data_IF_359183206517
#
_entry.id   IF_359183206517
#
_cell.length_a   1.000
_cell.length_b   1.000
_cell.length_c   1.000
_cell.angle_alpha   90.00
_cell.angle_beta   90.00
_cell.angle_gamma   90.00
#
_symmetry.space_group_name_H-M   'P 1'
#
loop_
_entity.id
_entity.type
_entity.pdbx_description
1 polymer ?
#
# COMPACT_ATOMS: atom_id res chain seq x y z
N UNK A 1 -16.48 11.70 -12.76
CA UNK A 1 -16.07 12.34 -11.53
C UNK A 1 -17.22 13.14 -10.86
N UNK A 2 -17.93 13.70 -11.15
CA UNK A 2 -18.67 14.51 -10.41
C UNK A 2 -19.63 14.19 -9.34
N UNK A 3 -20.22 12.51 -9.17
CA UNK A 3 -20.83 12.03 -8.20
C UNK A 3 -19.40 11.59 -7.04
N UNK A 4 -18.26 11.32 -7.31
CA UNK A 4 -17.32 11.06 -6.23
C UNK A 4 -17.38 12.56 -5.26
N UNK A 5 -17.00 13.49 -5.67
CA UNK A 5 -16.81 14.76 -5.30
C UNK A 5 -17.58 15.10 -4.54
N UNK A 6 -18.84 14.80 -5.05
CA UNK A 6 -20.30 15.68 -4.39
C UNK A 6 -20.32 14.68 -3.01
N UNK A 7 -20.33 12.95 -3.01
CA UNK A 7 -20.43 11.97 -2.14
C UNK A 7 -19.06 12.63 -1.15
N UNK A 8 -17.91 13.48 -1.18
CA UNK A 8 -16.81 13.53 -1.02
C UNK A 8 -17.59 14.46 0.02
N UNK A 9 -17.97 15.86 -0.44
CA UNK A 9 -18.46 16.83 -0.14
C UNK A 9 -19.42 16.68 1.06
N UNK A 10 -20.74 16.15 0.66
CA UNK A 10 -21.53 15.56 1.69
C UNK A 10 -21.16 15.02 2.96
N UNK A 11 -19.56 14.54 3.06
CA UNK A 11 -19.14 13.89 4.21
C UNK A 11 -19.12 14.80 5.25
N UNK A 12 -18.80 15.90 4.72
CA UNK A 12 -18.05 17.17 5.22
C UNK A 12 -19.22 18.08 5.64
N UNK A 13 -20.24 17.26 5.36
CA UNK A 13 -21.74 18.32 5.83
C UNK A 13 -22.14 17.53 6.80
N UNK A 14 -22.73 18.12 8.34
CA UNK A 14 -23.38 17.66 9.05
C UNK A 14 -24.83 17.15 8.70
N UNK A 15 -25.69 18.11 8.36
CA UNK A 15 -26.86 17.92 7.56
C UNK A 15 -27.28 16.71 6.32
N UNK A 16 -26.20 15.99 5.72
CA UNK A 16 -26.28 15.21 4.54
C UNK A 16 -26.19 13.57 5.52
N UNK A 17 -26.03 13.53 6.82
CA UNK A 17 -25.42 12.16 7.50
C UNK A 17 -26.92 11.31 7.66
N UNK A 18 -27.73 12.02 8.10
CA UNK A 18 -29.38 10.96 7.81
C UNK A 18 -29.53 10.31 6.40
N UNK A 19 -29.00 10.88 5.43
CA UNK A 19 -28.96 10.37 4.72
C UNK A 19 -28.14 8.95 4.17
N UNK A 20 -26.76 9.29 4.49
CA UNK A 20 -25.73 8.87 4.42
C UNK A 20 -25.82 7.39 5.12
N UNK A 21 -26.44 7.46 6.75
CA UNK A 21 -26.01 6.31 7.22
C UNK A 21 -27.77 5.34 6.44
N UNK A 22 -28.23 5.37 5.49
CA UNK A 22 -29.10 5.02 4.70
C UNK A 22 -28.70 4.16 3.70
N UNK A 23 -27.47 4.60 3.26
CA UNK A 23 -27.32 3.99 2.20
C UNK A 23 -26.36 2.58 1.92
N UNK A 24 -26.53 1.90 1.04
CA UNK A 24 -26.55 0.07 1.23
C UNK A 24 -24.80 0.32 1.81
N UNK A 25 -24.44 -0.91 2.02
CA UNK A 25 -23.02 -1.02 2.49
C UNK A 25 -22.21 -1.56 1.22
N UNK A 26 -23.01 -1.52 0.46
CA UNK A 26 -21.67 -1.66 -0.51
C UNK A 26 -21.15 -0.79 -1.06
N UNK A 27 -21.82 0.40 -1.34
CA UNK A 27 -22.10 1.87 -1.51
C UNK A 27 -20.96 2.37 -0.94
N UNK A 28 -20.95 2.07 0.74
CA UNK A 28 -19.96 2.97 1.49
C UNK A 28 -18.94 2.08 1.51
N UNK A 29 -18.67 0.74 1.25
CA UNK A 29 -17.33 0.19 0.93
C UNK A 29 -16.60 0.89 -0.16
N UNK A 30 -17.33 1.21 -1.32
CA UNK A 30 -17.29 1.28 -2.56
C UNK A 30 -16.75 2.64 -2.48
N UNK A 31 -17.04 3.87 -1.41
CA UNK A 31 -16.76 5.09 -1.35
C UNK A 31 -15.44 4.85 -0.94
N UNK A 32 -15.41 4.22 0.22
CA UNK A 32 -13.94 4.12 0.89
C UNK A 32 -12.47 3.63 0.16
N UNK A 33 -12.97 2.89 -0.68
CA UNK A 33 -11.93 1.75 -1.15
C UNK A 33 -11.42 3.45 -2.12
N UNK A 34 -12.40 4.22 -3.10
CA UNK A 34 -11.90 5.22 -3.58
C UNK A 34 -11.03 6.40 -3.52
N UNK A 35 -11.69 6.72 -1.87
CA UNK A 35 -10.71 7.58 -1.47
C UNK A 35 -10.04 7.20 -0.81
N UNK A 36 -9.38 6.10 -0.45
CA UNK A 36 -8.34 5.51 0.10
C UNK A 36 -7.24 5.27 -1.15
N UNK A 37 -8.07 4.99 -2.15
CA UNK A 37 -7.48 4.45 -3.52
C UNK A 37 -6.44 6.05 -4.20
N UNK A 38 -7.32 7.21 -4.21
CA UNK A 38 -7.26 8.52 -4.25
C UNK A 38 -5.82 9.25 -3.38
N UNK A 39 -6.39 8.96 -1.95
CA UNK A 39 -4.95 9.10 -1.01
C UNK A 39 -3.81 8.41 -1.25
N UNK A 40 -3.86 6.40 -1.48
CA UNK A 40 -2.90 6.07 -2.09
C UNK A 40 -2.21 6.49 -3.28
N UNK A 41 -2.74 7.48 -4.26
CA UNK A 41 -2.00 7.81 -5.31
C UNK A 41 -1.46 8.71 -5.11
N UNK A 42 -1.85 9.13 -4.20
CA UNK A 42 -1.28 11.25 -3.67
C UNK A 42 0.27 10.89 -2.62
N UNK A 43 -0.15 9.83 -2.35
CA UNK A 43 1.67 9.11 -1.52
C UNK A 43 2.24 8.65 -2.46
N UNK A 44 2.32 7.88 -3.16
CA UNK A 44 3.16 7.96 -4.25
C UNK A 44 3.46 8.67 -5.19
N UNK A 45 2.47 9.60 -5.74
CA UNK A 45 3.07 10.75 -5.95
C UNK A 45 4.31 11.73 -5.67
N UNK A 46 3.69 11.58 -4.28
CA UNK A 46 4.68 12.63 -3.22
C UNK A 46 5.93 11.71 -3.05
N UNK A 47 6.17 10.62 -2.96
CA UNK A 47 6.97 9.71 -3.01
C UNK A 47 8.04 9.51 -4.02
N UNK A 48 7.74 9.84 -5.68
CA UNK A 48 8.31 10.18 -6.72
C UNK A 48 9.95 10.56 -6.54
N UNK A 49 9.69 11.67 -6.08
CA UNK A 49 10.95 12.49 -5.73
C UNK A 49 12.35 11.95 -4.90
N UNK A 50 11.70 11.34 -4.04
CA UNK A 50 12.51 10.21 -2.93
C UNK A 50 13.32 8.98 -3.88
N UNK A 51 12.04 8.71 -4.73
CA UNK A 51 12.39 7.12 -5.31
C UNK A 51 13.49 7.70 -6.63
N UNK A 52 13.52 8.65 -7.13
CA UNK A 52 14.54 9.23 -8.77
C UNK A 52 15.91 9.29 -7.38
N UNK A 53 16.05 9.30 -6.32
CA UNK A 53 17.44 9.41 -5.22
C UNK A 53 17.44 8.25 -5.16
N UNK A 54 16.50 7.07 -5.20
CA UNK A 54 17.31 5.92 -4.68
C UNK A 54 18.20 5.17 -5.47
N UNK A 55 18.95 5.42 -7.01
CA UNK A 55 19.85 4.99 -7.39
C UNK A 55 21.30 5.77 -6.25
N UNK A 56 21.27 6.70 -6.16
CA UNK A 56 22.20 7.53 -5.79
C UNK A 56 22.41 6.75 -4.07
N UNK A 57 21.22 6.71 -3.01
CA UNK A 57 21.39 6.64 -1.90
C UNK A 57 21.91 4.97 -1.96
N UNK A 58 21.24 3.96 -2.82
CA UNK A 58 21.72 2.94 -3.10
C UNK A 58 23.62 2.05 -3.53
N UNK A 59 23.75 3.57 -3.98
CA UNK A 59 25.44 3.96 -4.72
C UNK A 59 26.32 4.24 -3.27
N UNK A 60 25.57 5.03 -2.68
CA UNK A 60 26.10 5.39 -1.32
C UNK A 60 26.22 4.60 0.11
N UNK A 61 25.15 3.68 -0.25
CA UNK A 61 25.23 2.59 0.79
C UNK A 61 26.23 1.48 0.28
N UNK A 62 26.15 0.96 -1.08
CA UNK A 62 27.24 -0.14 -1.30
C UNK A 62 28.55 0.58 -1.22
N UNK A 63 28.64 2.25 -1.46
CA UNK A 63 30.17 2.95 -1.24
C UNK A 63 30.78 2.66 -0.03
N UNK A 64 29.89 1.63 1.27
CA UNK A 64 30.27 1.42 2.64
C UNK A 64 30.84 0.31 2.81
N UNK A 65 30.88 -0.55 1.89
CA UNK A 65 31.41 -1.81 1.95
C UNK A 65 32.83 -2.05 1.59
N UNK A 66 33.44 -2.48 2.13
CA UNK A 66 34.59 -2.35 2.05
C UNK A 66 35.58 -3.24 0.94
N UNK A 67 34.76 -4.43 0.68
CA UNK A 67 34.96 -6.01 0.47
C UNK A 67 33.45 -6.78 0.19
N UNK A 68 32.54 -6.56 -0.87
CA UNK A 68 31.62 -7.31 -0.84
C UNK A 68 31.86 -8.49 -1.77
N UNK A 69 31.80 -9.56 -1.18
CA UNK A 69 32.28 -11.06 -2.66
C UNK A 69 30.66 -11.92 -2.36
N UNK A 70 30.15 -12.00 -3.24
CA UNK A 70 28.92 -12.76 -3.43
C UNK A 70 29.58 -13.91 -3.89
N UNK A 71 29.94 -15.22 -2.71
CA UNK A 71 30.22 -16.38 -3.23
C UNK A 71 29.31 -17.49 -2.90
N UNK A 72 28.27 -17.35 -4.03
CA UNK A 72 26.87 -18.12 -4.03
C UNK A 72 27.07 -18.91 -4.41
N UNK A 73 27.26 -20.02 -4.64
CA UNK A 73 27.42 -21.49 -5.39
C UNK A 73 26.19 -22.04 -5.64
N UNK A 74 24.59 -21.70 -5.99
CA UNK A 74 23.80 -22.39 -6.53
C UNK A 74 23.38 -23.27 -7.32
N UNK A 75 23.28 -24.21 -6.82
CA UNK A 75 23.36 -25.39 -7.88
C UNK A 75 21.86 -25.90 -8.16
N UNK A 76 21.28 -25.99 -8.77
CA UNK A 76 19.79 -26.39 -9.61
C UNK A 76 19.38 -27.16 -10.54
N UNK A 77 18.70 -28.27 -10.15
CA UNK A 77 18.58 -29.20 -11.22
C UNK A 77 17.39 -29.50 -11.95
N UNK A 78 16.90 -27.78 -12.09
CA UNK A 78 15.71 -27.33 -13.53
C UNK A 78 15.60 -25.95 -12.84
N UNK A 79 15.22 -25.39 -14.54
CA UNK A 79 15.04 -23.63 -14.31
C UNK A 79 13.92 -23.48 -13.09
N UNK A 80 14.05 -22.75 -12.65
CA UNK A 80 13.04 -21.99 -11.86
C UNK A 80 12.21 -20.85 -13.37
N UNK A 81 11.02 -20.62 -12.78
CA UNK A 81 10.24 -20.22 -14.15
C UNK A 81 9.32 -19.19 -13.18
N UNK A 82 9.20 -17.66 -13.52
CA UNK A 82 7.92 -17.00 -12.98
C UNK A 82 7.42 -15.97 -13.86
N UNK A 83 6.68 -16.17 -14.20
CA UNK A 83 5.31 -17.39 -13.78
C UNK A 83 5.83 -18.04 -14.42
N UNK A 84 4.78 -19.55 -14.37
CA UNK A 84 4.97 -20.62 -15.33
C UNK A 84 4.87 -20.83 -16.44
N UNK A 85 4.38 -20.48 -16.71
CA UNK A 85 3.28 -20.28 -18.23
C UNK A 85 3.99 -19.38 -19.46
N UNK A 86 4.00 -18.49 -18.72
CA UNK A 86 5.09 -17.01 -19.55
C UNK A 86 5.96 -15.92 -18.80
N UNK A 87 7.17 -16.97 -18.95
CA UNK A 87 8.42 -16.75 -17.49
C UNK A 87 8.97 -15.37 -18.05
N UNK A 88 8.62 -14.13 -17.13
CA UNK A 88 9.29 -12.97 -17.16
C UNK A 88 11.00 -13.08 -16.65
N UNK A 89 10.83 -14.26 -15.96
CA UNK A 89 12.37 -14.19 -14.69
C UNK A 89 12.54 -15.63 -15.13
N UNK A 90 13.89 -16.06 -15.58
CA UNK A 90 14.31 -17.25 -15.35
C UNK A 90 15.40 -17.73 -14.37
N UNK A 91 15.58 -18.24 -13.43
CA UNK A 91 16.89 -18.68 -12.85
C UNK A 91 17.22 -19.88 -12.96
N UNK A 92 18.24 -20.17 -13.76
CA UNK A 92 19.12 -21.76 -14.46
C UNK A 92 20.65 -21.37 -14.28
N UNK A 93 20.87 -22.05 -13.44
CA UNK A 93 21.97 -23.09 -13.11
C UNK A 93 22.39 -23.73 -13.98
N UNK A 94 21.27 -25.25 -14.12
CA UNK A 94 21.62 -26.56 -15.32
C UNK A 94 22.16 -26.15 -16.24
N UNK A 95 22.11 -24.81 -16.98
CA UNK A 95 22.64 -24.67 -18.62
C UNK A 95 21.28 -25.07 -19.32
N UNK A 96 20.42 -25.14 -19.20
CA UNK A 96 19.07 -25.53 -20.20
C UNK A 96 19.17 -24.37 -21.11
N UNK A 97 19.25 -22.75 -20.15
CA UNK A 97 19.20 -21.30 -21.27
C UNK A 97 19.96 -20.80 -20.80
N UNK A 98 20.83 -20.65 -22.34
CA UNK A 98 21.99 -19.96 -22.40
C UNK A 98 21.78 -18.36 -22.80
N UNK A 99 20.43 -17.60 -23.42
CA UNK A 99 20.18 -16.14 -24.03
C UNK A 99 18.74 -16.10 -23.92
N UNK A 100 18.10 -14.82 -24.24
CA UNK A 100 16.88 -14.26 -23.39
C UNK A 100 16.04 -14.89 -25.37
N UNK A 101 14.80 -15.21 -24.99
CA UNK A 101 14.28 -14.90 -25.68
C UNK A 101 12.93 -14.52 -25.64
N UNK A 102 11.76 -14.53 -24.85
CA UNK A 102 10.81 -13.87 -24.53
C UNK A 102 10.97 -13.70 -23.18
N UNK A 103 11.86 -13.97 -22.37
CA UNK A 103 11.80 -13.44 -21.27
C UNK A 103 12.30 -11.98 -20.73
N UNK A 104 12.15 -11.37 -19.50
CA UNK A 104 13.01 -10.14 -19.51
C UNK A 104 14.24 -10.00 -18.39
N UNK A 105 14.21 -11.30 -17.56
CA UNK A 105 15.36 -11.72 -17.01
C UNK A 105 15.95 -12.46 -16.92
N UNK A 106 16.85 -13.02 -17.29
CA UNK A 106 17.64 -14.66 -17.08
C UNK A 106 18.89 -14.62 -16.19
N UNK A 107 19.13 -15.56 -15.28
CA UNK A 107 20.26 -15.46 -14.44
C UNK A 107 20.21 -16.81 -14.50
N UNK A 108 22.20 -17.14 -15.26
CA UNK A 108 22.67 -18.34 -15.40
C UNK A 108 23.55 -18.76 -14.21
N UNK A 109 24.47 -19.56 -14.64
CA UNK A 109 25.63 -20.19 -13.80
C UNK A 109 26.93 -18.67 -13.71
N UNK A 110 26.97 -18.48 -15.38
CA UNK A 110 28.04 -17.26 -15.53
C UNK A 110 27.52 -16.10 -16.10
N UNK A 111 26.33 -15.69 -16.13
CA UNK A 111 25.48 -14.17 -16.53
C UNK A 111 24.43 -13.49 -16.34
N UNK A 112 24.35 -12.59 -15.87
CA UNK A 112 23.20 -12.32 -15.54
C UNK A 112 22.65 -11.48 -17.01
N UNK A 113 21.35 -11.76 -17.90
CA UNK A 113 20.88 -11.31 -19.12
C UNK A 113 19.74 -10.90 -18.63
N UNK A 114 19.44 -9.55 -18.94
CA UNK A 114 17.80 -8.61 -18.59
C UNK A 114 17.83 -7.58 -20.04
N UNK A 115 16.41 -7.16 -20.09
CA UNK A 115 16.14 -6.65 -20.82
C UNK A 115 14.95 -5.97 -20.69
N UNK A 116 15.47 -4.52 -19.86
CA UNK A 116 14.66 -4.00 -19.56
C UNK A 116 13.01 -3.45 -20.53
N UNK A 117 13.66 -2.94 -21.47
CA UNK A 117 12.93 -2.24 -23.07
C UNK A 117 13.10 -2.86 -24.21
N UNK A 118 14.12 -2.83 -24.91
CA UNK A 118 14.75 -3.13 -26.09
C UNK A 118 15.91 -4.09 -26.33
N UNK A 119 17.03 -3.09 -25.37
CA UNK A 119 18.25 -3.53 -25.25
C UNK A 119 18.65 -4.68 -24.27
N UNK A 120 18.88 -5.79 -25.09
CA UNK A 120 19.70 -6.56 -24.14
C UNK A 120 20.92 -6.37 -23.60
N UNK A 121 21.10 -6.35 -21.93
CA UNK A 121 21.94 -6.43 -20.77
C UNK A 121 22.71 -7.69 -20.90
N UNK A 122 24.37 -7.94 -20.74
CA UNK A 122 24.29 -9.03 -20.06
C UNK A 122 26.11 -8.27 -18.96
N UNK A 123 26.08 -9.20 -17.92
CA UNK A 123 26.55 -9.14 -16.64
C UNK A 123 27.01 -10.18 -15.90
N UNK A 124 28.43 -10.61 -16.40
CA UNK A 124 29.13 -12.03 -16.06
C UNK A 124 28.94 -11.75 -14.56
N UNK A 125 28.68 -13.35 -14.22
CA UNK A 125 28.43 -13.73 -12.81
C UNK A 125 29.84 -13.48 -11.91
N UNK A 126 30.80 -13.67 -12.69
CA UNK A 126 32.59 -13.08 -12.34
C UNK A 126 32.89 -11.64 -11.58
N UNK A 127 31.85 -11.09 -12.70
CA UNK A 127 32.15 -9.61 -12.57
C UNK A 127 31.58 -9.24 -10.96
N UNK A 128 30.20 -9.48 -10.29
CA UNK A 128 29.44 -9.63 -9.13
C UNK A 128 30.27 -10.06 -8.37
N UNK A 129 31.37 -11.11 -8.11
CA UNK A 129 32.24 -10.96 -7.28
C UNK A 129 32.84 -10.35 -6.21
N UNK A 130 33.27 -8.68 -7.16
CA UNK A 130 33.83 -7.53 -7.07
C UNK A 130 33.06 -6.43 -7.16
N UNK A 131 31.82 -6.17 -6.43
CA UNK A 131 30.83 -5.35 -6.16
C UNK A 131 31.14 -3.92 -6.24
N UNK A 132 32.43 -3.79 -5.82
CA UNK A 132 33.17 -2.39 -5.55
C UNK A 132 33.48 -2.10 -7.05
N UNK A 133 34.10 -3.18 -7.74
CA UNK A 133 34.47 -2.22 -9.44
C UNK A 133 33.61 -2.69 -10.29
N UNK A 134 32.69 -3.23 -10.05
CA UNK A 134 31.32 -3.29 -11.19
C UNK A 134 30.00 -2.69 -10.85
N UNK A 135 30.55 -1.65 -9.48
CA UNK A 135 29.06 -0.84 -9.11
C UNK A 135 28.30 -0.31 -9.84
N UNK A 136 28.44 0.53 -10.91
CA UNK A 136 27.78 1.07 -11.68
C UNK A 136 26.86 0.03 -12.64
N UNK A 137 27.04 -1.09 -13.24
CA UNK A 137 26.56 -2.29 -13.36
C UNK A 137 25.55 -3.26 -12.47
N UNK A 138 26.12 -3.06 -11.78
CA UNK A 138 25.14 -3.50 -10.13
C UNK A 138 24.04 -2.41 -9.97
N UNK A 139 24.48 -1.37 -9.87
CA UNK A 139 22.96 -0.04 -9.74
C UNK A 139 22.25 -0.11 -10.88
N UNK A 140 22.87 0.06 -11.95
CA UNK A 140 22.02 -0.16 -12.94
C UNK A 140 21.02 -1.58 -12.76
N UNK A 141 21.52 -2.81 -12.73
CA UNK A 141 20.53 -3.68 -12.93
C UNK A 141 19.23 -3.81 -11.67
N UNK A 142 19.88 -3.43 -9.98
CA UNK A 142 19.47 -3.50 -8.99
C UNK A 142 18.33 -2.17 -9.17
N UNK A 143 18.48 -1.34 -10.16
CA UNK A 143 17.44 -0.24 -10.13
C UNK A 143 16.51 -0.11 -11.47
N UNK A 144 16.74 -1.50 -12.57
CA UNK A 144 15.70 -2.11 -13.26
C UNK A 144 15.01 -2.88 -12.53
N UNK A 145 15.24 -3.64 -11.98
CA UNK A 145 14.41 -5.09 -10.67
C UNK A 145 13.90 -4.27 -10.14
N UNK A 146 14.03 -3.39 -9.24
CA UNK A 146 13.37 -2.21 -8.16
C UNK A 146 12.16 -2.05 -9.10
N UNK A 147 12.39 -1.51 -10.31
CA UNK A 147 11.59 -0.54 -11.59
C UNK A 147 10.17 -1.76 -12.03
N UNK A 148 11.29 -2.73 -11.95
CA UNK A 148 9.82 -3.94 -12.19
C UNK A 148 9.09 -4.65 -11.32
N UNK A 149 9.88 -4.82 -10.12
CA UNK A 149 8.74 -5.25 -8.94
C UNK A 149 7.93 -3.78 -8.07
N UNK A 150 8.43 -2.83 -8.43
CA UNK A 150 7.50 -1.74 -8.14
C UNK A 150 6.05 -1.74 -8.18
N UNK A 151 5.67 -1.93 -9.09
CA UNK A 151 3.94 -2.17 -9.48
C UNK A 151 3.47 -3.06 -8.40
N UNK A 152 4.03 -4.40 -8.17
CA UNK A 152 3.39 -5.26 -7.54
C UNK A 152 4.03 -4.85 -6.17
N UNK A 153 4.64 -4.28 -5.42
CA UNK A 153 5.14 -3.80 -4.17
C UNK A 153 4.36 -3.11 -3.97
N UNK A 154 3.65 -1.49 -4.50
CA UNK A 154 2.79 -1.29 -4.67
C UNK A 154 0.91 -1.68 -4.52
N UNK A 155 0.85 -2.35 -5.11
CA UNK A 155 -0.27 -3.36 -5.06
C UNK A 155 -0.43 -3.52 -3.71
N UNK A 156 0.46 -4.55 -3.48
CA UNK A 156 1.14 -5.66 -1.85
C UNK A 156 0.48 -4.20 -0.99
N UNK A 157 0.93 -2.98 -1.11
CA UNK A 157 1.11 -1.85 -0.08
C UNK A 157 -0.58 -1.39 0.08
N UNK A 158 -0.73 -1.14 -0.83
CA UNK A 158 -2.16 -0.49 -1.27
C UNK A 158 -3.12 -1.62 -0.48
N UNK A 159 -3.27 -2.97 -1.00
CA UNK A 159 -4.21 -4.08 -0.12
C UNK A 159 -3.57 -4.39 1.48
N UNK A 160 -2.63 -4.23 2.14
CA UNK A 160 -2.22 -3.71 3.65
C UNK A 160 -3.24 -3.20 4.13
N UNK A 161 -2.85 -1.99 3.32
CA UNK A 161 -3.52 -0.45 3.83
C UNK A 161 -4.83 -0.05 3.81
N UNK A 162 -5.71 -0.91 2.98
CA UNK A 162 -6.84 -0.92 2.83
C UNK A 162 -7.16 -2.07 3.61
N UNK A 163 -7.00 -3.11 4.33
CA UNK A 163 -7.05 -3.87 5.13
C UNK A 163 -6.97 -3.16 6.69
N UNK A 164 -5.86 -2.40 6.57
CA UNK A 164 -5.90 -1.97 7.97
C UNK A 164 -6.86 -0.77 8.35
N UNK A 165 -7.40 -0.31 7.10
CA UNK A 165 -8.59 0.78 7.55
C UNK A 165 -10.10 -0.25 7.58
N UNK A 166 -10.13 -1.00 6.56
CA UNK A 166 -11.25 -1.88 7.11
C UNK A 166 -11.48 -2.55 8.17
N UNK A 167 -10.28 -3.55 8.77
CA UNK A 167 -10.40 -3.77 9.89
C UNK A 167 -10.59 -2.84 11.28
N UNK A 168 -10.20 -1.74 11.67
CA UNK A 168 -10.11 -0.50 11.80
C UNK A 168 -12.23 -0.31 12.16
N UNK A 169 -12.29 0.50 10.80
CA UNK A 169 -13.77 0.23 10.97
C UNK A 169 -14.90 -0.52 11.29
N UNK A 170 -14.90 -1.76 10.96
CA UNK A 170 -15.07 -2.64 11.48
C UNK A 170 -15.23 -2.93 12.89
N UNK A 171 -14.27 -3.23 13.58
CA UNK A 171 -13.93 -3.01 14.88
C UNK A 171 -14.43 -2.06 15.38
N UNK A 172 -14.48 -0.84 15.17
CA UNK A 172 -15.07 0.52 16.10
C UNK A 172 -17.08 0.55 15.38
N UNK A 173 -17.15 -0.27 14.10
CA UNK A 173 -18.84 -0.37 14.07
C UNK A 173 -19.10 -0.90 14.98
N UNK A 174 -18.40 -1.98 15.21
CA UNK A 174 -19.38 -2.87 16.10
C UNK A 174 -19.04 -2.50 18.13
N UNK A 175 -17.98 -2.29 18.66
CA UNK A 175 -18.19 -1.03 19.57
C UNK A 175 -18.91 -0.40 19.78
N UNK A 176 -19.17 0.39 18.89
CA UNK A 176 -20.38 1.57 18.73
C UNK A 176 -21.67 0.96 19.00
N UNK A 177 -21.83 -0.12 18.04
CA UNK A 177 -23.12 -0.70 18.44
C UNK A 177 -23.28 -1.54 19.84
N UNK A 178 -22.45 -2.23 20.36
CA UNK A 178 -22.50 -2.68 21.67
C UNK A 178 -22.59 -1.37 22.90
N UNK A 179 -21.99 -0.66 22.87
CA UNK A 179 -21.86 0.57 23.40
C UNK A 179 -23.30 1.59 23.19
N UNK A 180 -23.69 1.76 22.01
CA UNK A 180 -25.56 2.64 21.82
C UNK A 180 -26.32 1.33 22.40
N UNK A 181 -26.29 0.35 22.08
CA UNK A 181 -27.46 -0.66 22.42
C UNK A 181 -27.35 -0.89 23.88
N UNK A 182 -26.12 -0.48 25.02
CA UNK A 182 -26.25 -0.25 26.46
C UNK A 182 -27.29 1.19 26.19
N UNK A 183 -27.14 2.14 25.56
CA UNK A 183 -27.81 3.36 25.95
C UNK A 183 -29.42 3.90 25.34
N UNK A 184 -29.59 2.21 25.03
CA UNK A 184 -30.81 2.26 24.58
C UNK A 184 -30.78 3.13 23.24
N UNK A 185 -30.03 3.24 22.97
CA UNK A 185 -30.20 4.08 21.32
C UNK A 185 -29.90 3.06 20.12
N UNK A 186 -31.43 2.93 19.75
CA UNK A 186 -31.72 1.86 18.87
C UNK A 186 -31.30 1.82 17.67
N UNK A 187 -29.83 1.29 17.30
CA UNK A 187 -29.48 1.76 16.10
C UNK A 187 -29.18 0.27 15.37
N UNK A 188 -28.79 0.19 13.84
CA UNK A 188 -28.22 -0.96 13.70
C UNK A 188 -27.12 -0.95 13.49
N UNK A 189 -26.13 -2.32 12.95
CA UNK A 189 -24.82 -1.88 12.94
C UNK A 189 -24.39 -1.93 11.73
N UNK A 190 -25.77 -2.03 10.66
CA UNK A 190 -25.41 -1.28 9.24
C UNK A 190 -25.30 -0.26 9.22
N UNK A 191 -25.47 0.75 9.77
CA UNK A 191 -25.69 1.84 9.67
C UNK A 191 -24.71 2.37 10.54
N UNK A 192 -24.56 2.29 11.52
CA UNK A 192 -22.94 2.79 12.24
C UNK A 192 -21.71 2.25 11.30
N UNK A 193 -21.80 1.27 10.89
CA UNK A 193 -20.49 1.05 9.85
C UNK A 193 -20.64 1.65 8.27
N UNK A 194 -21.84 2.04 8.01
CA UNK A 194 -21.95 3.24 6.94
C UNK A 194 -21.14 4.28 7.50
N UNK A 195 -21.96 4.65 8.56
CA UNK A 195 -21.30 6.15 8.76
C UNK A 195 -19.78 5.66 8.57
N UNK A 196 -18.85 4.84 9.74
CA UNK A 196 -17.68 4.44 10.18
C UNK A 196 -17.34 4.57 8.45
N UNK A 197 -18.07 4.31 7.44
CA UNK A 197 -17.34 4.05 5.96
C UNK A 197 -16.44 5.74 5.79
N UNK A 198 -17.95 6.37 5.81
CA UNK A 198 -17.51 8.14 5.06
C UNK A 198 -16.83 8.53 6.34
N UNK A 199 -16.85 8.52 7.74
CA UNK A 199 -16.18 9.77 8.57
C UNK A 199 -14.72 8.91 8.15
N UNK A 200 -14.38 7.97 8.02
CA UNK A 200 -13.20 7.48 7.66
C UNK A 200 -12.25 8.36 7.04
N UNK A 201 -12.62 9.30 5.81
CA UNK A 201 -11.88 9.76 4.56
C UNK A 201 -11.42 10.77 5.46
N UNK A 202 -11.70 11.47 6.72
CA UNK A 202 -10.60 12.33 6.99
C UNK A 202 -9.41 12.06 8.07
N UNK A 203 -9.51 10.66 8.73
CA UNK A 203 -8.64 10.37 9.21
C UNK A 203 -7.62 9.80 8.06
N UNK A 204 -7.95 9.30 7.23
CA UNK A 204 -7.38 8.93 6.09
C UNK A 204 -6.27 9.93 5.37
N UNK A 205 -7.48 10.90 5.26
CA UNK A 205 -6.05 12.03 4.29
C UNK A 205 -5.36 12.62 5.41
N UNK A 206 -5.72 12.96 6.91
CA UNK A 206 -5.04 13.26 7.59
C UNK A 206 -3.58 12.01 7.88
N UNK A 207 -3.51 11.20 7.73
CA UNK A 207 -2.45 10.54 7.52
C UNK A 207 -1.95 10.83 6.43
N UNK A 208 -2.12 10.89 5.17
CA UNK A 208 -1.87 11.02 4.06
C UNK A 208 -0.50 12.58 4.41
N UNK A 209 -1.12 13.68 4.97
CA UNK A 209 -0.86 14.89 5.31
C UNK A 209 0.15 14.72 6.11
N UNK A 210 0.09 13.71 7.06
CA UNK A 210 1.19 13.79 8.04
C UNK A 210 2.41 13.00 7.81
N UNK A 211 1.86 12.00 6.67
CA UNK A 211 3.17 11.13 5.95
C UNK A 211 3.92 12.07 5.21
N UNK A 212 2.95 12.90 4.07
CA UNK A 212 4.06 13.75 3.61
C UNK A 212 4.95 15.06 4.41
N UNK A 213 4.56 15.12 5.44
CA UNK A 213 5.34 16.45 6.11
C UNK A 213 6.26 15.62 7.16
N UNK A 214 6.46 14.20 7.27
CA UNK A 214 7.32 13.28 7.95
C UNK A 214 7.00 13.69 9.36
N UNK A 215 6.03 14.17 10.05
CA UNK A 215 5.38 14.09 11.35
C UNK A 215 5.82 12.59 12.38
N UNK A 216 6.55 12.96 13.26
CA UNK A 216 6.91 11.57 14.15
C UNK A 216 5.73 11.91 15.23
N UNK A 217 4.84 12.37 14.90
CA UNK A 217 3.73 12.83 15.97
C UNK A 217 2.37 10.96 16.34
N UNK A 218 2.76 10.65 15.32
CA UNK A 218 1.46 9.38 14.81
C UNK A 218 2.22 8.14 15.83
N UNK A 219 1.16 8.09 17.68
CA UNK A 219 1.80 7.41 18.22
C UNK A 219 1.62 6.00 17.64
N UNK A 220 2.18 5.18 17.61
CA UNK A 220 1.93 3.33 17.26
C UNK A 220 1.23 2.83 18.62
N UNK A 221 0.14 2.15 17.69
CA UNK A 221 -0.83 1.17 18.81
C UNK A 221 -0.53 -0.18 18.45
N UNK A 222 -0.47 -0.21 17.85
CA UNK A 222 0.00 -2.12 16.97
C UNK A 222 0.43 -1.88 15.58
N UNK A 223 1.47 -2.47 15.17
CA UNK A 223 2.00 -3.25 14.32
C UNK A 223 1.50 -4.57 14.29
N UNK A 224 1.32 -4.27 12.37
CA UNK A 224 0.54 -6.06 12.03
C UNK A 224 1.80 -6.46 11.31
N UNK A 225 1.96 -7.44 11.21
CA UNK A 225 3.24 -8.18 10.80
C UNK A 225 4.29 -7.06 10.33
N UNK A 226 4.98 -6.30 10.31
CA UNK A 226 6.51 -5.36 10.66
C UNK A 226 6.05 -4.75 9.20
N UNK A 227 4.39 -4.39 8.44
CA UNK A 227 4.46 -3.95 7.52
C UNK A 227 3.48 -2.75 7.55
N UNK A 228 2.38 -2.83 8.87
CA UNK A 228 1.63 -1.77 8.62
C UNK A 228 0.86 -1.86 10.43
N UNK A 229 1.72 -0.22 10.51
CA UNK A 229 1.41 0.20 12.07
C UNK A 229 -0.49 1.28 11.84
N UNK A 230 -1.06 0.58 12.77
CA UNK A 230 -2.10 1.19 13.43
C UNK A 230 -1.31 2.58 14.08
N UNK A 231 -2.13 3.77 14.15
CA UNK A 231 -1.71 5.14 14.44
C UNK A 231 -3.02 5.45 15.72
N UNK A 232 -2.75 5.33 17.20
CA UNK A 232 -3.64 6.33 17.89
C UNK A 232 -4.53 7.78 17.22
N UNK A 233 -3.77 8.28 16.97
CA UNK A 233 -4.71 9.55 16.26
C UNK A 233 -5.57 9.64 15.45
N UNK A 234 -5.16 8.78 14.21
CA UNK A 234 -6.49 8.25 12.95
C UNK A 234 -7.39 7.71 13.71
N UNK A 235 -7.01 7.04 14.54
CA UNK A 235 -8.31 5.50 15.48
C UNK A 235 -9.12 6.76 16.37
N UNK A 236 -8.75 7.70 17.06
CA UNK A 236 -9.30 8.26 17.63
C UNK A 236 -10.28 9.16 16.80
N UNK A 237 -9.69 9.93 15.69
CA UNK A 237 -10.17 10.86 14.92
C UNK A 237 -11.40 10.19 14.20
N UNK A 238 -11.13 8.75 13.81
CA UNK A 238 -12.22 8.20 13.77
C UNK A 238 -13.13 8.02 14.40
N UNK A 239 -12.93 7.49 15.46
CA UNK A 239 -14.20 7.28 16.65
C UNK A 239 -14.70 8.19 17.30
N UNK A 240 -14.10 9.57 17.25
CA UNK A 240 -14.99 10.86 17.67
C UNK A 240 -16.33 11.08 16.42
N UNK A 241 -15.27 10.97 15.21
CA UNK A 241 -16.18 11.59 13.86
C UNK A 241 -17.48 10.99 13.85
N UNK A 242 -17.22 9.43 13.97
CA UNK A 242 -18.36 8.42 14.13
C UNK A 242 -19.12 8.26 15.22
N UNK A 243 -19.15 8.73 16.18
CA UNK A 243 -20.25 9.04 17.35
C UNK A 243 -20.67 10.61 16.59
N UNK A 244 -19.89 11.62 16.52
CA UNK A 244 -20.85 12.72 16.02
C UNK A 244 -21.79 12.61 15.24
N UNK A 245 -21.30 11.70 14.12
CA UNK A 245 -21.87 11.36 12.88
C UNK A 245 -23.40 11.02 13.13
N UNK A 246 -23.28 9.93 14.58
CA UNK A 246 -24.22 8.70 14.81
C UNK A 246 -24.94 9.78 15.72
N UNK A 247 -24.51 10.79 16.55
CA UNK A 247 -25.42 11.89 17.34
C UNK A 247 -26.30 12.47 16.43
N UNK A 248 -25.46 13.33 15.05
CA UNK A 248 -26.35 14.24 14.42
C UNK A 248 -27.56 13.28 13.84
N UNK A 249 -27.64 11.58 12.97
CA UNK A 249 -28.18 11.28 12.44
C UNK A 249 -29.05 10.89 13.84
N UNK A 250 -29.30 10.58 15.27
CA UNK A 250 -30.14 10.45 15.97
C UNK A 250 -31.16 11.68 16.35
N UNK A 251 -30.60 12.44 16.24
CA UNK A 251 -31.27 14.22 16.57
C UNK A 251 -32.03 14.20 15.18
N UNK A 252 -31.66 14.30 14.29
CA UNK A 252 -32.69 14.11 12.73
C UNK A 252 -33.68 12.94 12.67
N UNK A 253 -33.46 12.31 13.32
CA UNK A 253 -34.95 11.37 13.63
C UNK A 253 -35.77 11.48 14.74
N UNK A 254 -35.42 12.00 15.65
CA UNK A 254 -36.59 12.64 17.05
C UNK A 254 -37.04 14.16 16.34
N UNK A 255 -36.18 14.83 15.58
CA UNK A 255 -37.22 15.89 15.03
C UNK A 255 -38.44 15.73 13.72
N UNK A 256 -38.32 14.37 13.33
CA UNK A 256 -39.61 13.71 12.22
C UNK A 256 -40.19 13.17 13.08
N UNK A 257 -40.43 12.67 14.43
CA UNK A 257 -41.29 12.24 15.43
C UNK A 257 -42.35 12.82 15.82
N UNK A 258 -41.56 14.73 15.81
CA UNK A 258 -42.53 15.21 16.66
C UNK A 258 -43.18 16.40 15.53
#
# INVERSE_FOLDING_TARGET
>A
MGKFFSELWETLLPSHWPEISQRPMGRAVGFFSKVLLCAFIIIVLLGIPRMIKMPSVISEQLGKFEVLQLDGKVNMSSPIKLPSNEPLFILDTSGAYTDLTTERVLVTRDKIAYRPLFATHEIATDDLKDLKENREQVNAFLAVLVFFLLPSILFYVYILVWLKYFVMIFTLSIILFLLLDLTHWRRTWRELFVIACYTSTLPVLAEVIVSAINAHWLIPVMNIAGLVTLYLIPAVVLAVLTIGAAMCVHEAMMDKKK
#
